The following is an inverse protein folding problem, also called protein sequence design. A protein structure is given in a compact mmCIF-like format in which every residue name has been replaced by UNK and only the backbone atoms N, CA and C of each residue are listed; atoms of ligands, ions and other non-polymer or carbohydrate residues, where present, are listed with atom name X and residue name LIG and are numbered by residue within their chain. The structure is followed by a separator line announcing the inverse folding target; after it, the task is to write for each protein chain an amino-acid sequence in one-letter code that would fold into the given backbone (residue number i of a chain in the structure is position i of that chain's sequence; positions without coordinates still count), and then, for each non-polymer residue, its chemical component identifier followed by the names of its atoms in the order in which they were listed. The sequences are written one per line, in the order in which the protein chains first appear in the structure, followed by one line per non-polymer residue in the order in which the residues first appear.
data_IF_956780712986
#
_entry.id   IF_956780712986
#
_cell.length_a   1.000
_cell.length_b   1.000
_cell.length_c   1.000
_cell.angle_alpha   90.00
_cell.angle_beta   90.00
_cell.angle_gamma   90.00
#
_symmetry.space_group_name_H-M   'P 1'
#
loop_
_entity.id
_entity.type
_entity.pdbx_description
1 polymer ?
#
# COMPACT_ATOMS: atom_id res chain seq x y z
N UNK A 1 -23.00 17.46 20.38
CA UNK A 1 -21.97 17.43 20.42
C UNK A 1 -21.25 17.09 19.11
N UNK A 2 -20.08 17.48 18.53
CA UNK A 2 -19.09 16.76 17.38
C UNK A 2 -17.91 16.74 17.69
N UNK A 3 -17.40 14.82 17.49
CA UNK A 3 -16.65 14.56 17.45
C UNK A 3 -15.94 13.81 16.15
N UNK A 4 -14.66 14.03 16.05
CA UNK A 4 -13.87 13.13 14.89
C UNK A 4 -13.09 12.06 15.76
N UNK A 5 -13.36 10.67 14.67
CA UNK A 5 -12.76 9.63 15.03
C UNK A 5 -12.26 9.36 14.25
N UNK A 6 -10.25 9.39 14.24
CA UNK A 6 -9.46 8.96 13.69
C UNK A 6 -8.72 8.32 13.77
N UNK A 7 -8.79 6.83 14.09
CA UNK A 7 -7.98 5.92 14.73
C UNK A 7 -7.00 5.51 13.16
N UNK A 8 -6.30 4.48 13.40
CA UNK A 8 -5.23 4.11 12.69
C UNK A 8 -5.71 2.21 12.98
N UNK A 9 -5.20 1.63 11.84
CA UNK A 9 -5.24 0.33 12.11
C UNK A 9 -5.01 -0.76 12.99
N UNK A 10 -5.61 -1.74 13.53
CA UNK A 10 -5.05 -2.74 14.33
C UNK A 10 -3.94 -4.00 13.35
N UNK A 11 -2.93 -3.71 13.04
CA UNK A 11 -1.87 -4.54 11.97
C UNK A 11 -2.83 -5.94 12.13
N UNK A 12 -2.99 -6.87 11.30
CA UNK A 12 -3.55 -8.24 10.81
C UNK A 12 -4.64 -8.30 11.90
N UNK A 13 -5.41 -7.94 12.14
CA UNK A 13 -6.73 -7.66 13.08
C UNK A 13 -7.88 -6.48 12.41
N UNK A 14 -7.97 -5.36 12.94
CA UNK A 14 -8.85 -4.85 12.20
C UNK A 14 -8.26 -3.38 11.41
N UNK A 15 -9.16 -3.23 10.12
CA UNK A 15 -8.59 -2.01 9.04
C UNK A 15 -8.77 -0.71 10.43
N UNK A 16 -8.79 0.51 9.96
CA UNK A 16 -8.73 1.59 10.33
C UNK A 16 -10.58 2.10 9.76
N UNK A 17 -10.89 1.26 9.25
CA UNK A 17 -12.57 2.00 8.94
C UNK A 17 -13.03 1.38 9.68
N UNK A 18 -12.95 -0.53 10.48
CA UNK A 18 -13.80 -1.32 11.29
C UNK A 18 -13.05 -0.15 12.51
N UNK A 19 -11.88 -0.28 13.08
CA UNK A 19 -11.93 0.58 14.02
C UNK A 19 -13.09 2.10 14.29
N UNK A 20 -12.64 2.72 13.46
CA UNK A 20 -13.59 3.83 13.44
C UNK A 20 -15.11 3.82 13.51
N UNK A 21 -15.47 2.51 12.65
CA UNK A 21 -16.81 1.76 13.20
C UNK A 21 -17.12 1.85 14.55
N UNK A 22 -16.76 0.96 15.19
CA UNK A 22 -16.64 -0.01 16.72
C UNK A 22 -16.53 1.33 17.54
N UNK A 23 -15.80 2.21 17.27
CA UNK A 23 -15.54 3.58 18.20
C UNK A 23 -17.15 4.41 18.01
N UNK A 24 -17.56 4.56 16.84
CA UNK A 24 -18.98 5.27 16.51
C UNK A 24 -19.82 4.38 17.61
N UNK A 25 -20.02 3.45 17.14
CA UNK A 25 -20.80 2.72 18.21
C UNK A 25 -20.86 2.82 19.39
N UNK A 26 -19.65 2.36 19.80
CA UNK A 26 -19.31 2.70 21.74
C UNK A 26 -19.81 4.11 22.09
N UNK A 27 -19.27 5.22 20.88
CA UNK A 27 -20.08 6.62 21.75
C UNK A 27 -21.00 6.73 21.48
N UNK A 28 -22.02 6.28 20.31
CA UNK A 28 -23.42 6.23 20.08
C UNK A 28 -24.38 5.73 21.39
N UNK A 29 -23.61 4.87 21.95
CA UNK A 29 -24.44 3.99 23.21
C UNK A 29 -24.18 5.20 24.32
N UNK A 30 -23.67 6.12 24.69
CA UNK A 30 -23.54 6.87 25.76
C UNK A 30 -24.09 8.58 25.45
N UNK A 31 -23.97 8.49 24.13
CA UNK A 31 -24.23 9.85 23.35
C UNK A 31 -25.15 9.57 21.94
N UNK A 32 -26.30 9.20 22.03
CA UNK A 32 -27.30 9.03 20.90
C UNK A 32 -27.18 9.82 20.02
N UNK A 33 -26.99 11.25 20.16
CA UNK A 33 -27.05 12.38 19.49
C UNK A 33 -25.99 12.71 19.09
N UNK A 34 -24.56 12.35 19.52
CA UNK A 34 -23.37 12.79 18.77
C UNK A 34 -23.60 12.72 17.36
N UNK A 35 -22.73 13.58 17.03
CA UNK A 35 -22.54 14.01 14.96
C UNK A 35 -21.21 13.16 15.28
N UNK A 36 -20.67 12.04 14.63
CA UNK A 36 -19.41 11.38 13.80
C UNK A 36 -18.76 11.87 13.23
N UNK A 37 -17.80 12.42 13.18
CA UNK A 37 -17.03 11.81 11.56
C UNK A 37 -15.85 11.25 11.76
N UNK A 38 -16.37 10.10 11.13
CA UNK A 38 -14.67 9.41 10.56
C UNK A 38 -13.30 9.64 9.90
N UNK A 39 -12.58 9.65 10.21
CA UNK A 39 -11.60 10.06 9.19
C UNK A 39 -10.84 8.71 9.24
N UNK A 40 -10.76 7.49 9.51
CA UNK A 40 -9.60 6.46 8.77
C UNK A 40 -8.16 6.98 8.49
N UNK A 41 -7.56 6.87 9.16
CA UNK A 41 -6.15 7.44 9.05
C UNK A 41 -5.06 5.93 8.66
N UNK A 42 -3.84 6.57 7.66
CA UNK A 42 -3.44 5.41 7.62
C UNK A 42 -1.74 6.31 7.55
N UNK A 43 -0.58 5.36 8.05
CA UNK A 43 1.07 5.86 8.23
C UNK A 43 1.34 5.84 6.99
N UNK A 44 0.93 5.43 5.81
CA UNK A 44 1.43 4.91 4.19
C UNK A 44 1.43 3.55 4.59
N UNK A 45 1.33 2.68 5.16
CA UNK A 45 1.02 1.28 5.33
C UNK A 45 -0.48 0.93 5.05
N UNK A 46 -1.02 -0.21 4.93
CA UNK A 46 -2.13 -0.64 4.48
C UNK A 46 -3.21 0.08 5.02
N UNK A 47 -4.09 0.36 3.63
CA UNK A 47 -5.76 1.00 3.65
C UNK A 47 -5.45 2.39 3.38
N UNK A 48 -4.50 3.15 3.29
CA UNK A 48 -3.69 4.51 2.71
C UNK A 48 -4.50 4.70 1.29
N UNK A 49 -4.66 3.94 0.40
CA UNK A 49 -5.24 3.97 -1.19
C UNK A 49 -7.14 4.05 -0.37
N UNK A 50 -7.44 2.87 -0.01
CA UNK A 50 -8.76 2.95 0.70
C UNK A 50 -9.47 4.57 1.17
N UNK A 51 -8.27 4.56 1.92
CA UNK A 51 -9.08 5.98 2.60
C UNK A 51 -8.81 7.58 1.86
N UNK A 52 -8.24 7.30 1.62
CA UNK A 52 -7.51 8.29 0.28
C UNK A 52 -8.76 8.85 -0.96
N UNK A 53 -8.92 7.37 -1.35
CA UNK A 53 -9.89 7.18 -2.63
C UNK A 53 -11.25 7.44 -2.12
N UNK A 54 -11.50 7.35 -1.02
CA UNK A 54 -13.10 7.06 -0.08
C UNK A 54 -12.33 8.70 0.24
N UNK A 55 -12.02 8.90 0.97
CA UNK A 55 -11.82 10.72 1.26
C UNK A 55 -12.04 12.07 -0.26
N UNK A 56 -11.22 11.73 -1.07
CA UNK A 56 -11.27 12.65 -1.91
C UNK A 56 -11.88 12.38 -3.14
N UNK A 57 -12.81 11.01 -3.74
CA UNK A 57 -13.10 10.77 -5.05
C UNK A 57 -11.89 9.99 -5.51
N UNK A 58 -12.43 9.15 -6.38
CA UNK A 58 -11.50 8.90 -7.02
C UNK A 58 -12.06 7.11 -7.47
N UNK A 59 -10.59 6.51 -8.15
CA UNK A 59 -10.69 4.77 -8.57
C UNK A 59 -9.78 4.19 -8.11
N UNK A 60 -10.25 2.61 -7.25
CA UNK A 60 -8.98 1.71 -7.21
C UNK A 60 -8.80 0.97 -8.36
N UNK A 61 -7.81 0.61 -8.70
CA UNK A 61 -7.55 0.34 -9.86
C UNK A 61 -6.49 -1.29 -9.74
N UNK A 62 -7.05 -2.01 -10.34
CA UNK A 62 -6.42 -3.47 -9.75
C UNK A 62 -5.69 -3.84 -11.03
N UNK A 63 -4.00 -4.19 -10.56
CA UNK A 63 -2.90 -4.60 -10.78
C UNK A 63 -2.67 -5.90 -10.97
N UNK A 64 -2.01 -6.51 -12.09
CA UNK A 64 -1.10 -7.97 -11.78
C UNK A 64 0.17 -7.39 -11.67
N UNK A 65 0.64 -8.31 -10.47
CA UNK A 65 2.50 -7.15 -9.76
C UNK A 65 3.39 -8.37 -9.53
N UNK A 66 4.10 -8.60 -9.11
CA UNK A 66 5.44 -10.10 -9.01
C UNK A 66 5.32 -9.66 -7.00
N UNK A 67 4.87 -10.65 -6.46
CA UNK A 67 4.92 -10.32 -4.91
C UNK A 67 6.41 -10.49 -4.33
N UNK A 68 6.48 -10.20 -3.05
CA UNK A 68 7.46 -10.45 -2.49
C UNK A 68 8.84 -11.57 -2.52
N UNK A 69 7.58 -12.99 -3.10
CA UNK A 69 8.44 -14.34 -3.58
C UNK A 69 8.42 -14.45 -4.83
N UNK A 70 8.20 -13.01 -5.73
CA UNK A 70 8.16 -13.79 -7.32
C UNK A 70 7.07 -13.91 -7.91
N UNK A 71 6.28 -14.33 -7.38
CA UNK A 71 4.88 -15.16 -7.69
C UNK A 71 3.91 -13.66 -8.13
N UNK A 72 3.23 -14.24 -9.53
CA UNK A 72 1.63 -12.95 -9.90
C UNK A 72 0.47 -12.92 -8.77
N UNK A 73 0.79 -12.10 -8.50
CA UNK A 73 -0.51 -11.35 -7.90
C UNK A 73 -1.50 -10.27 -8.39
N UNK A 74 -2.72 -10.28 -7.69
CA UNK A 74 -3.33 -9.27 -8.06
C UNK A 74 -3.16 -8.03 -6.64
N UNK A 75 -2.60 -7.44 -6.62
CA UNK A 75 -2.32 -5.80 -6.17
C UNK A 75 -3.51 -4.81 -6.82
N UNK A 76 -3.37 -3.41 -6.06
CA UNK A 76 -4.08 -2.46 -6.60
C UNK A 76 -3.40 -1.12 -6.27
N UNK A 77 -3.79 -0.17 -6.61
CA UNK A 77 -3.46 1.53 -6.63
C UNK A 77 -4.22 2.15 -7.26
N UNK A 78 -5.07 3.63 -6.54
CA UNK A 78 -5.43 4.27 -6.49
C UNK A 78 -5.41 5.16 -7.45
N UNK A 79 -6.35 6.37 -8.11
CA UNK A 79 -6.09 7.21 -8.66
C UNK A 79 -7.15 8.38 -8.37
N UNK A 80 -7.45 9.86 -7.92
CA UNK A 80 -7.49 10.84 -7.37
C UNK A 80 -8.65 11.33 -8.45
N UNK A 81 -9.90 11.82 -7.47
CA UNK A 81 -10.48 13.10 -8.49
C UNK A 81 -10.08 13.68 -9.19
N UNK A 82 -8.54 14.57 -8.86
CA UNK A 82 -7.93 15.15 -9.84
C UNK A 82 -7.72 14.57 -11.43
N UNK A 83 -7.82 12.98 -11.40
CA UNK A 83 -7.12 12.14 -12.82
C UNK A 83 -6.06 12.41 -12.85
N UNK A 84 -4.81 12.72 -12.05
CA UNK A 84 -3.38 12.92 -12.53
C UNK A 84 -2.68 12.74 -11.08
N UNK A 85 -3.34 12.26 -10.00
CA UNK A 85 -2.58 11.70 -8.76
C UNK A 85 -2.91 10.10 -8.30
N UNK A 86 -1.76 9.80 -8.43
CA UNK A 86 -1.63 8.27 -8.32
C UNK A 86 -1.31 7.83 -6.55
N UNK A 87 -1.93 7.11 -6.23
CA UNK A 87 -2.09 6.71 -4.57
C UNK A 87 -1.57 4.85 -4.92
N UNK A 88 -0.18 4.87 -4.09
CA UNK A 88 0.32 3.86 -4.65
C UNK A 88 0.71 3.33 -3.25
N UNK A 89 0.27 2.16 -2.24
CA UNK A 89 1.11 1.55 -1.64
C UNK A 89 1.76 0.29 -2.04
N UNK A 90 3.04 0.35 -1.09
CA UNK A 90 4.11 -1.15 -1.20
C UNK A 90 3.31 -2.43 -0.53
N UNK A 91 2.61 -2.49 0.44
CA UNK A 91 2.03 -3.60 1.03
C UNK A 91 1.13 -4.22 0.33
N UNK A 92 0.64 -3.52 -1.03
CA UNK A 92 -0.01 -4.14 -2.31
C UNK A 92 0.30 -4.86 -2.86
N UNK A 93 1.78 -4.94 -3.40
CA UNK A 93 2.61 -5.96 -4.02
C UNK A 93 3.97 -6.56 -3.26
N UNK A 94 4.57 -5.75 -2.38
CA UNK A 94 5.75 -6.27 -1.41
C UNK A 94 5.15 -6.27 0.16
N UNK A 95 4.00 -5.87 0.38
CA UNK A 95 3.54 -6.01 1.82
C UNK A 95 3.84 -7.57 2.50
N UNK A 96 4.01 -7.73 4.33
CA UNK A 96 4.73 -8.53 4.52
C UNK A 96 3.42 -9.61 4.93
N UNK A 97 1.80 -9.05 5.12
CA UNK A 97 0.84 -9.59 4.68
C UNK A 97 0.55 -11.20 3.76
N UNK A 98 1.91 -10.66 2.43
CA UNK A 98 1.44 -11.49 1.44
C UNK A 98 2.41 -12.46 1.30
N UNK A 99 3.36 -12.93 2.19
CA UNK A 99 4.45 -13.96 2.97
C UNK A 99 3.79 -14.54 3.61
N UNK A 100 4.29 -15.85 3.54
CA UNK A 100 3.32 -16.45 4.98
C UNK A 100 4.86 -16.78 6.00
N UNK A 101 4.07 -17.10 6.83
CA UNK A 101 5.32 -17.41 7.94
C UNK A 101 6.41 -18.23 7.92
N UNK A 102 6.37 -19.25 7.15
CA UNK A 102 7.31 -19.86 6.91
C UNK A 102 7.79 -19.57 5.53
N UNK A 103 7.62 -19.07 4.84
CA UNK A 103 8.37 -18.22 3.53
C UNK A 103 9.17 -17.29 3.98
N UNK A 104 8.83 -16.16 5.26
CA UNK A 104 9.57 -14.87 5.20
C UNK A 104 11.05 -15.04 5.57
N UNK A 105 11.85 -14.68 4.53
CA UNK A 105 13.11 -14.73 4.80
C UNK A 105 13.76 -13.58 3.79
N UNK A 106 13.93 -12.34 4.49
CA UNK A 106 14.18 -10.89 4.25
C UNK A 106 15.28 -11.20 3.04
N UNK A 107 16.43 -12.14 2.76
CA UNK A 107 17.53 -11.94 1.29
C UNK A 107 16.53 -12.22 0.33
N UNK A 108 15.51 -12.92 0.36
CA UNK A 108 14.38 -13.14 -1.04
C UNK A 108 13.97 -12.13 -1.37
N UNK A 109 13.33 -11.75 -0.59
CA UNK A 109 11.79 -10.65 -0.76
C UNK A 109 12.44 -9.43 -1.45
N UNK A 110 11.26 -9.33 -2.72
CA UNK A 110 11.89 -7.96 -3.54
C UNK A 110 10.40 -6.83 -3.52
N UNK A 111 10.92 -5.91 -3.94
CA UNK A 111 10.04 -4.72 -4.39
C UNK A 111 9.52 -4.20 -5.60
N UNK A 112 9.92 -5.76 -6.38
CA UNK A 112 9.72 -5.68 -8.10
C UNK A 112 8.23 -4.74 -8.09
N UNK A 113 7.12 -6.01 -7.69
CA UNK A 113 6.09 -5.60 -7.85
C UNK A 113 5.67 -3.62 -7.13
N UNK A 114 6.17 -3.18 -6.43
CA UNK A 114 5.61 -1.97 -5.84
C UNK A 114 5.95 -1.29 -7.36
N UNK A 115 7.40 -1.27 -7.93
CA UNK A 115 7.91 -0.39 -9.27
C UNK A 115 6.72 -0.62 -9.91
N UNK A 116 6.43 -1.86 -10.26
CA UNK A 116 5.11 -2.28 -11.51
C UNK A 116 3.70 -1.57 -11.24
N UNK A 117 3.00 -1.47 -9.69
CA UNK A 117 2.60 -0.36 -9.31
C UNK A 117 2.60 0.78 -9.92
N UNK A 118 3.82 1.64 -9.35
CA UNK A 118 3.65 3.11 -9.99
C UNK A 118 3.97 3.22 -11.15
N UNK A 119 4.75 2.07 -12.02
CA UNK A 119 4.80 2.12 -13.78
C UNK A 119 3.08 2.23 -14.43
N UNK A 120 2.64 1.16 -13.66
CA UNK A 120 0.55 1.18 -13.75
C UNK A 120 0.26 2.84 -14.19
N UNK A 121 0.47 3.35 -12.55
CA UNK A 121 -0.10 4.61 -12.78
C UNK A 121 0.47 5.69 -13.46
N UNK A 122 2.02 5.68 -13.91
CA UNK A 122 2.38 6.34 -14.40
C UNK A 122 2.17 6.41 -16.21
N UNK A 123 1.84 5.10 -16.72
CA UNK A 123 1.12 4.64 -17.95
C UNK A 123 -0.37 5.28 -18.31
N UNK A 124 -0.44 5.12 -16.73
CA UNK A 124 -2.27 5.81 -17.00
C UNK A 124 -2.30 7.70 -16.71
N UNK A 125 -0.92 8.41 -16.70
CA UNK A 125 -0.71 9.19 -17.02
C UNK A 125 -0.89 10.44 -15.52
N UNK A 126 -0.13 9.63 -14.45
CA UNK A 126 -0.48 9.80 -13.27
C UNK A 126 0.83 11.01 -13.52
N UNK A 127 0.74 12.27 -13.06
CA UNK A 127 1.79 13.00 -12.70
C UNK A 127 2.30 13.49 -11.13
N UNK A 128 1.61 12.94 -10.21
CA UNK A 128 1.82 12.72 -8.88
C UNK A 128 1.78 12.21 -8.58
N UNK A 129 2.42 10.67 -7.83
CA UNK A 129 2.47 9.73 -7.26
C UNK A 129 2.71 10.03 -5.62
N UNK A 130 1.91 9.74 -4.90
CA UNK A 130 1.88 9.12 -3.52
C UNK A 130 2.42 7.64 -3.13
N UNK A 131 3.45 7.61 -2.31
CA UNK A 131 3.49 6.00 -2.44
C UNK A 131 3.88 6.27 -1.09
N UNK A 132 2.76 5.06 -0.31
CA UNK A 132 2.71 4.76 0.90
C UNK A 132 3.58 3.29 0.98
N UNK A 133 4.74 3.33 1.98
CA UNK A 133 6.10 2.26 2.24
C UNK A 133 5.78 1.80 3.65
N UNK A 134 4.89 1.94 4.34
CA UNK A 134 4.41 0.86 5.70
C UNK A 134 4.43 -0.70 5.03
N UNK A 135 4.42 -1.67 6.14
CA UNK A 135 4.01 -2.75 6.04
C UNK A 135 4.80 -4.06 4.93
N UNK A 136 5.89 -3.63 4.69
CA UNK A 136 6.89 -3.97 3.50
C UNK A 136 7.27 -5.41 4.21
N UNK A 137 7.60 -6.69 3.19
CA UNK A 137 8.11 -7.42 3.36
C UNK A 137 9.80 -7.78 3.46
N UNK A 138 9.71 -6.39 2.86
CA UNK A 138 11.22 -6.57 1.95
C UNK A 138 12.20 -5.79 2.80
N UNK A 139 13.96 -6.51 1.91
CA UNK A 139 15.02 -5.61 2.56
C UNK A 139 16.05 -5.67 1.52
N UNK A 140 15.40 -5.55 -0.01
CA UNK A 140 16.15 -5.60 -1.04
C UNK A 140 16.61 -3.69 -1.73
N UNK A 141 16.50 -3.26 -0.33
CA UNK A 141 16.94 -1.18 -0.56
C UNK A 141 16.03 -1.29 -1.51
N UNK A 142 15.01 -1.27 -2.35
CA UNK A 142 14.50 -0.80 -3.48
C UNK A 142 14.87 -0.99 -4.64
N UNK A 143 15.81 -2.29 -4.78
CA UNK A 143 16.39 -2.31 -5.78
C UNK A 143 15.54 -2.93 -7.14
N UNK A 144 14.48 -4.06 -6.58
CA UNK A 144 13.35 -4.48 -7.05
C UNK A 144 12.78 -3.62 -7.79
N UNK A 145 12.19 -2.58 -6.94
CA UNK A 145 11.38 -1.35 -7.50
C UNK A 145 11.93 -0.71 -8.58
N UNK A 146 13.45 -0.10 -8.81
CA UNK A 146 14.11 0.68 -9.27
C UNK A 146 14.46 0.05 -10.96
N UNK A 147 14.91 -1.37 -10.60
CA UNK A 147 14.47 -2.76 -12.02
C UNK A 147 13.23 -3.18 -12.69
N UNK A 148 12.27 -2.82 -11.98
CA UNK A 148 10.74 -2.61 -13.17
C UNK A 148 10.64 -1.16 -13.38
N UNK A 149 11.25 0.13 -12.77
CA UNK A 149 11.19 0.97 -13.84
C UNK A 149 12.00 1.05 -14.52
N UNK A 150 12.71 0.18 -14.86
CA UNK A 150 14.24 0.13 -15.80
C UNK A 150 15.68 0.67 -15.57
N UNK A 151 15.83 0.65 -14.47
CA UNK A 151 17.09 0.74 -14.06
C UNK A 151 17.93 -0.30 -14.16
N UNK A 152 18.74 -0.41 -14.48
CA UNK A 152 20.23 -1.31 -14.40
C UNK A 152 21.13 -1.38 -13.65
N UNK A 153 20.67 -2.24 -12.48
CA UNK A 153 21.15 -2.39 -11.33
C UNK A 153 22.69 -4.35 -11.50
N UNK A 154 23.74 -3.51 -12.14
CA UNK A 154 24.71 -4.81 -12.39
C UNK A 154 25.36 -5.15 -11.60
N UNK A 155 25.88 -6.45 -11.41
CA UNK A 155 27.03 -7.07 -10.87
C UNK A 155 28.84 -6.81 -11.27
N UNK A 156 29.47 -7.30 -10.82
CA UNK A 156 30.80 -6.99 -11.40
C UNK A 156 31.00 -7.71 -12.51
N UNK A 157 30.30 -8.83 -13.29
CA UNK A 157 30.30 -9.52 -14.70
C UNK A 157 29.62 -8.29 -15.59
N UNK A 158 28.64 -7.08 -15.21
CA UNK A 158 27.63 -6.39 -16.28
C UNK A 158 26.52 -7.03 -16.16
N UNK A 159 26.06 -8.16 -15.33
CA UNK A 159 24.98 -8.71 -15.53
C UNK A 159 23.77 -7.76 -14.50
N UNK A 160 22.75 -8.07 -14.36
CA UNK A 160 21.36 -7.76 -13.60
C UNK A 160 21.40 -8.31 -12.58
N UNK A 161 21.76 -7.55 -11.53
CA UNK A 161 21.69 -8.40 -10.20
C UNK A 161 20.45 -9.00 -9.81
N UNK A 162 20.32 -10.36 -9.42
CA UNK A 162 19.02 -10.95 -8.90
C UNK A 162 17.99 -10.20 -8.15
N UNK A 163 16.80 -10.49 -7.95
CA UNK A 163 15.59 -9.79 -6.87
C UNK A 163 16.01 -10.60 -5.75
N UNK A 164 15.62 -9.20 -4.53
CA UNK A 164 16.21 -9.49 -3.28
C UNK A 164 17.03 -8.90 -2.61
N UNK A 165 17.45 -9.06 -1.43
CA UNK A 165 18.57 -8.37 -0.84
C UNK A 165 19.74 -9.02 -0.65
N UNK A 166 19.87 -10.60 -0.53
CA UNK A 166 20.97 -11.54 -0.77
C UNK A 166 21.82 -12.12 -1.75
#
# INVERSE_FOLDING_TARGET
MKIVVAPDSFKESLTAKEVAEVIEEGIKRVFPQAEVTKVPLADGGEGTVEAMVEARGGKIILQEVTSPLGERIKGHFGILDDGFTGIVEMAQASGLSLVPHSGRNPLLTTTYGTGELIKAALDRGCQRIIVGIGGSATVDGGAGMAQALGAKLLNRAGDQIALGGG
#
